data_IF_504234276630
#
_entry.id   IF_504234276630
#
_cell.length_a   1.000
_cell.length_b   1.000
_cell.length_c   1.000
_cell.angle_alpha   90.00
_cell.angle_beta   90.00
_cell.angle_gamma   90.00
#
_symmetry.space_group_name_H-M   'P 1'
#
loop_
_entity.id
_entity.type
_entity.pdbx_description
1 polymer ?
#
# COMPACT_ATOMS: atom_id res chain seq x y z
N UNK A 1 -6.57 0.73 9.85
CA UNK A 1 -5.51 -0.13 9.11
C UNK A 1 -4.07 -0.38 10.48
N UNK A 2 -3.86 1.13 9.87
CA UNK A 2 -2.75 1.35 10.96
C UNK A 2 -2.28 1.16 12.67
N UNK A 3 -4.16 1.49 12.68
CA UNK A 3 -4.27 1.50 14.51
C UNK A 3 -4.67 -0.24 14.37
N UNK A 4 -4.97 -0.80 13.38
CA UNK A 4 -4.95 -2.30 13.52
C UNK A 4 -4.15 -3.03 13.78
N UNK A 5 -2.97 -2.73 13.63
CA UNK A 5 -1.77 -3.36 12.99
C UNK A 5 -1.27 -2.69 14.68
N UNK A 6 -1.24 -1.72 15.26
CA UNK A 6 -0.10 -0.83 16.30
C UNK A 6 1.39 -0.55 15.20
N UNK A 7 1.23 -0.29 13.89
CA UNK A 7 2.54 -0.15 13.33
C UNK A 7 2.85 1.74 13.32
N UNK A 8 3.56 2.03 13.51
CA UNK A 8 4.11 3.31 13.42
C UNK A 8 4.19 4.07 12.05
N UNK A 9 3.36 4.85 11.54
CA UNK A 9 3.75 5.42 10.00
C UNK A 9 4.74 5.65 9.63
N UNK A 10 5.90 5.84 10.29
CA UNK A 10 7.70 6.35 9.96
C UNK A 10 7.73 4.51 9.66
N UNK A 11 7.56 4.06 10.21
CA UNK A 11 7.99 2.53 10.20
C UNK A 11 7.16 1.25 9.07
N UNK A 12 6.31 2.41 8.13
CA UNK A 12 5.76 1.71 7.05
C UNK A 12 6.59 2.10 5.69
N UNK A 13 7.01 0.98 4.71
CA UNK A 13 7.45 1.35 3.22
C UNK A 13 6.98 2.42 2.84
N UNK A 14 6.76 3.19 1.68
CA UNK A 14 7.05 4.80 1.14
C UNK A 14 5.98 4.24 0.05
N UNK A 15 6.17 2.18 -0.05
CA UNK A 15 5.45 1.95 -1.21
C UNK A 15 4.98 0.29 -0.98
N UNK A 16 3.85 0.37 -1.35
CA UNK A 16 3.12 -1.29 -1.18
C UNK A 16 2.26 -1.35 -1.87
N UNK A 17 2.56 -2.18 -2.75
CA UNK A 17 1.43 -3.06 -3.60
C UNK A 17 0.42 -4.12 -2.81
N UNK A 18 -0.60 -4.14 -3.20
CA UNK A 18 -1.35 -5.58 -2.44
C UNK A 18 -2.51 -6.15 -3.69
N UNK A 19 -1.71 -7.28 -4.52
CA UNK A 19 -3.39 -8.09 -5.32
C UNK A 19 -3.92 -8.11 -4.33
N UNK A 20 -4.97 -8.59 -5.10
CA UNK A 20 -6.22 -8.85 -4.80
C UNK A 20 -7.11 -9.52 -5.73
N UNK A 21 -7.70 -10.84 -5.37
CA UNK A 21 -8.59 -11.95 -6.26
C UNK A 21 -10.10 -11.69 -6.25
N UNK A 22 -10.96 -11.67 -7.02
CA UNK A 22 -12.36 -12.19 -6.44
C UNK A 22 -12.87 -13.22 -5.68
N UNK A 23 -13.06 -12.71 -4.54
CA UNK A 23 -13.48 -13.73 -3.41
C UNK A 23 -15.16 -14.23 -3.38
N UNK A 24 -15.68 -15.15 -2.64
CA UNK A 24 -17.17 -15.23 -2.77
C UNK A 24 -18.07 -14.53 -2.55
N UNK A 25 -19.14 -13.94 -3.30
CA UNK A 25 -19.87 -12.89 -3.04
C UNK A 25 -20.70 -13.12 -2.14
N UNK A 26 -20.98 -11.70 -1.25
CA UNK A 26 -21.66 -11.76 -0.25
C UNK A 26 -23.04 -11.95 -0.63
N UNK A 27 -24.02 -12.44 0.50
CA UNK A 27 -25.29 -12.95 0.39
C UNK A 27 -26.05 -11.89 -0.42
N UNK A 28 -25.85 -10.67 -0.18
CA UNK A 28 -26.73 -9.70 -1.48
C UNK A 28 -26.32 -9.27 -2.53
N UNK A 29 -25.35 -10.45 -2.92
CA UNK A 29 -24.36 -10.23 -4.21
C UNK A 29 -23.48 -9.56 -4.74
N UNK A 30 -23.17 -8.27 -3.41
CA UNK A 30 -21.22 -7.43 -3.98
C UNK A 30 -20.40 -8.94 -3.91
N UNK A 31 -19.41 -8.10 -4.47
CA UNK A 31 -18.01 -8.92 -4.67
C UNK A 31 -17.57 -8.25 -3.61
N UNK A 32 -16.66 -9.83 -2.85
CA UNK A 32 -15.51 -9.53 -2.21
C UNK A 32 -14.54 -9.65 -2.44
N UNK A 33 -13.19 -9.36 -2.08
CA UNK A 33 -11.75 -9.41 -2.70
C UNK A 33 -10.90 -10.31 -0.92
N UNK A 34 -10.29 -11.34 -1.66
CA UNK A 34 -9.46 -12.21 -0.99
C UNK A 34 -8.14 -11.03 -1.09
N UNK A 35 -7.08 -10.77 -0.46
CA UNK A 35 -6.07 -10.55 -0.42
C UNK A 35 -4.89 -11.94 -0.34
N UNK A 36 -4.25 -11.46 -1.52
CA UNK A 36 -3.34 -12.66 -1.72
C UNK A 36 -2.00 -12.33 -1.48
N UNK A 37 -1.24 -11.41 -1.39
CA UNK A 37 0.14 -10.46 -1.44
C UNK A 37 0.19 -9.34 -1.13
N UNK A 38 0.73 -9.07 -0.02
CA UNK A 38 1.44 -7.35 -0.20
C UNK A 38 2.65 -7.59 -0.36
N UNK A 39 3.44 -6.68 -1.28
CA UNK A 39 5.06 -6.58 -1.67
C UNK A 39 5.28 -5.35 -1.48
N UNK A 40 6.53 -4.96 -1.34
CA UNK A 40 7.37 -3.85 -0.79
C UNK A 40 8.48 -4.42 -2.05
N UNK A 41 7.80 -4.21 -3.55
CA UNK A 41 8.80 -4.33 -4.70
C UNK A 41 8.75 -2.53 -5.16
N UNK A 42 9.75 -2.39 -6.25
CA UNK A 42 9.36 -1.50 -7.05
C UNK A 42 8.54 -1.58 -8.32
N UNK A 43 6.98 -1.61 -8.16
CA UNK A 43 6.53 -1.11 -9.44
C UNK A 43 6.28 -0.25 -9.78
N UNK A 44 6.32 -0.02 -10.83
CA UNK A 44 6.03 1.38 -11.90
C UNK A 44 5.16 2.10 -11.25
N UNK A 45 5.59 3.15 -9.84
CA UNK A 45 4.68 4.17 -9.35
C UNK A 45 3.25 4.87 -10.34
N UNK A 46 2.38 4.31 -10.42
CA UNK A 46 1.11 4.67 -11.04
C UNK A 46 0.05 5.10 -9.91
N UNK A 47 -0.59 6.67 -10.03
CA UNK A 47 -0.44 7.26 -11.33
C UNK A 47 0.63 8.09 -11.50
N UNK A 48 1.06 8.40 -12.92
CA UNK A 48 2.46 9.82 -13.12
C UNK A 48 2.77 10.40 -11.99
N UNK A 49 1.96 10.72 -10.85
CA UNK A 49 2.45 11.71 -9.98
C UNK A 49 3.20 11.39 -8.90
N UNK A 50 3.12 9.72 -8.66
CA UNK A 50 3.30 8.83 -7.44
C UNK A 50 4.79 8.94 -7.78
N UNK A 51 6.03 8.83 -9.03
CA UNK A 51 6.81 8.77 -8.59
C UNK A 51 7.64 10.26 -7.57
N UNK A 52 7.46 11.48 -8.07
CA UNK A 52 7.96 12.79 -7.18
C UNK A 52 7.12 12.20 -6.44
N UNK A 53 6.28 12.01 -5.32
CA UNK A 53 5.37 12.22 -4.52
C UNK A 53 6.49 11.26 -3.60
N UNK A 54 6.69 10.00 -4.08
CA UNK A 54 7.68 8.82 -3.16
C UNK A 54 9.13 9.47 -3.16
N UNK A 55 9.80 10.18 -4.13
CA UNK A 55 10.97 10.99 -4.03
C UNK A 55 11.27 11.89 -3.12
N UNK A 56 9.95 12.47 -3.13
CA UNK A 56 10.24 13.53 -1.96
C UNK A 56 10.04 13.14 -0.16
N UNK A 57 8.99 12.05 -0.76
CA UNK A 57 8.57 11.00 1.18
C UNK A 57 10.04 10.68 1.49
N UNK A 58 10.74 9.52 0.50
CA UNK A 58 11.88 9.07 0.90
C UNK A 58 12.94 10.70 1.46
N UNK A 59 13.48 11.61 0.67
CA UNK A 59 14.11 12.74 1.01
C UNK A 59 14.00 13.25 2.16
N UNK A 60 12.21 13.70 2.70
CA UNK A 60 12.15 13.69 3.76
C UNK A 60 12.41 13.00 5.08
N UNK A 61 12.20 11.65 5.15
CA UNK A 61 12.49 10.49 5.53
C UNK A 61 14.32 10.51 5.93
N UNK A 62 14.67 10.59 5.01
CA UNK A 62 16.62 10.39 5.05
C UNK A 62 16.92 11.29 5.79
N UNK A 63 16.18 12.87 5.96
CA UNK A 63 16.73 14.11 6.66
C UNK A 63 16.36 14.42 8.37
N UNK A 64 15.49 13.42 8.33
CA UNK A 64 15.42 13.05 9.84
C UNK A 64 15.62 12.19 10.67
N UNK A 65 16.55 11.58 10.11
CA UNK A 65 17.48 10.39 10.64
C UNK A 65 18.92 10.87 11.04
#
# INVERSE_FOLDING_TARGET
MIDLLNIDSALLPIIWDADFLYGPRTESGEDTYILCEINVSSVFAIPDQAPAAIARLVSERLRKK
#
